data_IF_445834912124
#
_entry.id   IF_445834912124
#
_cell.length_a   1.000
_cell.length_b   1.000
_cell.length_c   1.000
_cell.angle_alpha   90.00
_cell.angle_beta   90.00
_cell.angle_gamma   90.00
#
_symmetry.space_group_name_H-M   'P 1'
#
loop_
_entity.id
_entity.type
_entity.pdbx_description
1 polymer ?
#
# COMPACT_ATOMS: atom_id res chain seq x y z
N UNK A 1 -5.97 -4.02 9.21
CA UNK A 1 -4.47 -3.85 8.20
C UNK A 1 -5.06 -3.37 6.77
N UNK A 2 -4.55 -2.21 6.14
CA UNK A 2 -5.10 -1.49 4.54
C UNK A 2 -4.29 -2.22 3.79
N UNK A 3 -4.83 -2.10 2.59
CA UNK A 3 -4.03 -2.65 1.47
C UNK A 3 -4.41 -1.21 -0.04
N UNK A 4 -2.99 -1.30 -0.89
CA UNK A 4 -3.55 -0.49 -1.34
C UNK A 4 -3.94 -1.49 -2.93
N UNK A 5 -4.76 -1.11 -3.50
CA UNK A 5 -4.82 -1.83 -4.75
C UNK A 5 -5.09 -1.25 -6.03
N UNK A 6 -4.26 -1.95 -7.11
CA UNK A 6 -4.22 -1.25 -8.57
C UNK A 6 -5.17 -1.97 -9.40
N UNK A 7 -6.10 -1.54 -9.83
CA UNK A 7 -7.28 -1.76 -10.86
C UNK A 7 -6.96 -1.12 -12.84
N UNK A 8 -7.95 -2.27 -13.20
CA UNK A 8 -7.97 -1.70 -14.36
C UNK A 8 -9.84 -1.51 -14.43
N UNK A 9 -10.26 0.03 -15.07
CA UNK A 9 -11.43 -0.35 -15.09
C UNK A 9 -12.17 0.03 -16.58
N UNK A 10 -11.20 0.71 -17.32
CA UNK A 10 -11.23 1.21 -18.65
C UNK A 10 -9.94 1.45 -19.48
N UNK A 11 -10.01 1.13 -20.94
CA UNK A 11 -9.01 1.44 -21.80
C UNK A 11 -8.36 2.65 -21.68
N UNK A 12 -7.43 3.23 -20.56
CA UNK A 12 -7.11 4.34 -20.12
C UNK A 12 -5.76 3.93 -20.05
N UNK A 13 -4.71 4.75 -20.27
CA UNK A 13 -3.09 4.38 -19.65
C UNK A 13 -2.53 4.21 -18.31
N UNK A 14 -3.58 4.80 -17.33
CA UNK A 14 -3.00 4.66 -16.31
C UNK A 14 -4.14 3.85 -15.18
N UNK A 15 -3.60 3.20 -13.99
CA UNK A 15 -4.43 1.86 -13.39
C UNK A 15 -4.64 2.82 -12.17
N UNK A 16 -6.44 2.63 -12.14
CA UNK A 16 -7.37 3.12 -10.67
C UNK A 16 -7.43 2.74 -9.84
N UNK A 17 -6.90 2.98 -8.57
CA UNK A 17 -6.38 3.30 -7.14
C UNK A 17 -7.97 2.87 -6.19
N UNK A 18 -7.52 1.95 -5.52
CA UNK A 18 -8.66 1.70 -4.44
C UNK A 18 -7.55 1.25 -3.26
N UNK A 19 -8.25 1.76 -2.19
CA UNK A 19 -7.74 1.03 -0.63
C UNK A 19 -9.01 0.35 0.15
N UNK A 20 -8.31 -0.86 0.38
CA UNK A 20 -9.57 -2.04 0.84
C UNK A 20 -8.76 -2.53 2.28
N UNK A 21 -9.83 -2.42 3.34
CA UNK A 21 -9.34 -3.10 4.63
C UNK A 21 -9.67 -4.96 4.54
N UNK A 22 -8.54 -5.39 4.72
CA UNK A 22 -8.75 -6.77 4.71
C UNK A 22 -7.65 -7.49 5.50
N UNK A 23 -7.67 -8.52 5.54
CA UNK A 23 -6.59 -9.56 6.51
C UNK A 23 -5.92 -10.17 5.88
N UNK A 24 -5.88 -10.40 4.43
CA UNK A 24 -5.13 -11.09 3.70
C UNK A 24 -4.83 -10.17 2.24
N UNK A 25 -3.83 -10.34 1.62
CA UNK A 25 -4.38 -9.58 -0.02
C UNK A 25 -5.00 -10.25 -0.88
N UNK A 26 -5.59 -11.75 -0.79
CA UNK A 26 -6.76 -12.67 -1.37
C UNK A 26 -7.85 -11.57 -1.40
N UNK A 27 -8.05 -11.77 0.56
CA UNK A 27 -9.15 -10.96 1.03
C UNK A 27 -9.36 -9.29 0.37
N UNK A 28 -8.46 -9.03 0.19
CA UNK A 28 -8.29 -7.25 -0.70
C UNK A 28 -8.69 -7.75 -2.06
N UNK A 29 -8.13 -8.31 -2.41
CA UNK A 29 -8.98 -8.91 -3.78
C UNK A 29 -10.05 -8.83 -3.94
N UNK A 30 -10.51 -9.72 -3.19
CA UNK A 30 -12.30 -10.16 -3.43
C UNK A 30 -12.99 -8.84 -2.65
N UNK A 31 -12.59 -8.09 -1.39
CA UNK A 31 -13.49 -6.79 -1.44
C UNK A 31 -13.42 -5.96 -2.46
N UNK A 32 -12.18 -5.65 -2.96
CA UNK A 32 -12.14 -4.75 -4.08
C UNK A 32 -13.32 -5.17 -5.13
N UNK A 33 -13.31 -6.70 -5.33
CA UNK A 33 -14.16 -7.06 -6.83
C UNK A 33 -15.74 -7.12 -6.30
N UNK A 34 -16.31 -7.08 -5.08
CA UNK A 34 -17.26 -6.52 -3.86
C UNK A 34 -17.81 -4.97 -4.07
N UNK A 35 -17.13 -4.41 -4.23
CA UNK A 35 -17.09 -3.15 -4.43
C UNK A 35 -16.99 -2.68 -5.89
N UNK A 36 -16.37 -2.69 -6.48
CA UNK A 36 -16.09 -2.16 -8.11
C UNK A 36 -16.84 -3.34 -9.38
N UNK A 37 -16.85 -4.30 -9.05
CA UNK A 37 -17.44 -5.74 -9.99
C UNK A 37 -16.85 -6.52 -9.77
N UNK A 38 -16.99 -8.06 -10.18
CA UNK A 38 -16.38 -9.19 -10.62
C UNK A 38 -15.61 -8.86 -11.58
N UNK A 39 -15.56 -8.32 -12.82
CA UNK A 39 -15.10 -8.28 -13.97
C UNK A 39 -13.78 -7.25 -13.94
N UNK A 40 -13.45 -6.95 -13.14
CA UNK A 40 -12.21 -6.04 -13.08
C UNK A 40 -10.87 -6.59 -12.74
N UNK A 41 -10.01 -6.65 -13.64
CA UNK A 41 -8.64 -6.89 -13.87
C UNK A 41 -7.78 -6.67 -12.68
N UNK A 42 -7.30 -6.46 -11.85
CA UNK A 42 -6.17 -6.49 -10.55
C UNK A 42 -5.02 -6.47 -10.69
N UNK A 43 -4.75 -5.16 -11.12
CA UNK A 43 -3.17 -5.44 -11.23
C UNK A 43 -1.85 -5.41 -10.25
N UNK A 44 -2.38 -5.18 -9.05
CA UNK A 44 -1.48 -5.29 -7.81
C UNK A 44 -1.86 -4.92 -6.73
N UNK A 45 -1.43 -5.63 -5.56
CA UNK A 45 -1.97 -5.51 -3.96
C UNK A 45 -0.59 -4.98 -3.53
N UNK A 46 -0.78 -4.06 -2.57
CA UNK A 46 0.30 -3.85 -1.84
C UNK A 46 -0.34 -3.47 -0.45
N UNK A 47 1.02 -4.06 0.62
CA UNK A 47 0.19 -3.44 2.12
C UNK A 47 0.29 -2.08 2.29
N UNK A 48 -0.51 -0.98 2.58
CA UNK A 48 -0.68 -0.03 2.88
C UNK A 48 0.67 0.49 3.99
N UNK A 49 1.76 0.75 3.26
CA UNK A 49 2.48 1.51 4.10
C UNK A 49 2.58 2.70 5.13
N UNK A 50 1.54 3.01 5.25
CA UNK A 50 1.04 4.29 5.84
C UNK A 50 1.04 3.79 7.47
N UNK A 51 0.74 2.87 7.70
CA UNK A 51 1.07 2.16 8.86
C UNK A 51 2.19 2.24 9.84
N UNK A 52 3.11 2.23 8.83
CA UNK A 52 4.75 2.00 9.04
C UNK A 52 5.56 3.53 9.60
N UNK A 53 5.07 4.64 8.94
CA UNK A 53 5.90 5.81 8.91
C UNK A 53 5.69 6.84 9.79
N UNK A 54 5.09 6.33 11.00
CA UNK A 54 4.90 6.54 12.62
C UNK A 54 6.41 6.77 12.91
N UNK A 55 7.24 6.22 12.22
CA UNK A 55 8.64 6.57 13.08
C UNK A 55 9.62 6.40 12.16
N UNK A 56 9.80 7.59 10.89
CA UNK A 56 10.75 7.42 9.96
C UNK A 56 11.81 8.10 10.35
N UNK A 57 12.85 7.86 11.32
CA UNK A 57 13.96 8.21 11.67
C UNK A 57 14.58 9.23 10.38
N UNK A 58 14.59 10.38 10.56
CA UNK A 58 14.82 10.79 9.07
C UNK A 58 16.67 10.96 8.99
N UNK A 59 17.12 11.10 7.71
CA UNK A 59 18.47 10.85 7.77
C UNK A 59 19.04 12.12 8.45
N UNK A 60 18.11 13.28 8.50
CA UNK A 60 19.22 14.30 9.48
C UNK A 60 18.97 13.49 11.22
N UNK A 61 18.08 12.68 11.68
CA UNK A 61 18.30 12.39 13.19
C UNK A 61 19.18 11.10 12.94
N UNK A 62 19.85 10.27 12.17
CA UNK A 62 20.79 9.45 12.24
C UNK A 62 21.95 10.17 12.18
N UNK A 63 22.23 11.56 11.27
CA UNK A 63 23.26 12.37 11.22
C UNK A 63 23.56 13.04 12.52
N UNK A 64 22.50 13.53 13.27
CA UNK A 64 22.57 14.21 14.84
C UNK A 64 22.92 13.52 15.78
N UNK A 65 22.68 12.38 15.83
CA UNK A 65 22.99 11.61 16.71
C UNK A 65 24.28 11.25 17.41
N UNK A 66 24.76 11.87 18.30
CA UNK A 66 25.95 11.96 18.96
C UNK A 66 26.91 10.46 19.47
N UNK A 67 25.82 9.41 20.03
CA UNK A 67 25.83 8.00 19.92
C UNK A 67 26.42 7.48 18.64
N UNK A 68 26.10 7.38 17.18
CA UNK A 68 26.48 7.02 16.02
C UNK A 68 27.46 6.53 15.90
N UNK A 69 28.17 6.54 16.81
CA UNK A 69 29.55 6.46 16.88
C UNK A 69 30.36 5.24 16.64
N UNK A 70 30.37 4.12 15.12
CA UNK A 70 30.35 2.78 15.36
C UNK A 70 30.58 1.85 15.99
N UNK A 71 29.82 0.35 15.50
CA UNK A 71 30.29 -0.99 15.97
C UNK A 71 29.96 -1.95 15.24
#
# INVERSE_FOLDING_TARGET
>A
MRWKTGYDKSDGDEPDEAFVEATSPVSAVRRLREAIGTDTDVLYVLPDANDDLQGEQTYEDFLTDPNSSAR
#
